data_IF_122437726214
#
_entry.id   IF_122437726214
#
_cell.length_a   1.000
_cell.length_b   1.000
_cell.length_c   1.000
_cell.angle_alpha   90.00
_cell.angle_beta   90.00
_cell.angle_gamma   90.00
#
_symmetry.space_group_name_H-M   'P 1'
#
loop_
_entity.id
_entity.type
_entity.pdbx_description
1 polymer ?
#
# COMPACT_ATOMS: atom_id res chain seq x y z
N UNK A 1 28.17 -25.24 -9.32
CA UNK A 1 27.95 -23.97 -8.42
C UNK A 1 28.78 -22.96 -9.50
N UNK A 2 27.77 -22.29 -10.49
CA UNK A 2 28.67 -21.37 -11.40
C UNK A 2 29.40 -20.18 -10.93
N UNK A 3 30.49 -20.11 -10.50
CA UNK A 3 31.26 -18.94 -10.15
C UNK A 3 31.58 -17.83 -10.70
N UNK A 4 30.86 -17.69 -12.00
CA UNK A 4 30.74 -16.96 -13.23
C UNK A 4 30.45 -15.26 -13.19
N UNK A 5 29.71 -15.12 -11.84
CA UNK A 5 29.48 -13.55 -11.63
C UNK A 5 30.55 -13.24 -10.72
N UNK A 6 31.86 -13.88 -10.05
CA UNK A 6 32.98 -13.28 -9.77
C UNK A 6 34.15 -12.77 -10.19
N UNK A 7 34.02 -13.77 -11.40
CA UNK A 7 35.32 -13.45 -12.24
C UNK A 7 35.09 -12.46 -13.31
N UNK A 8 34.04 -12.38 -13.77
CA UNK A 8 33.51 -11.33 -14.87
C UNK A 8 32.28 -10.50 -14.53
N UNK A 9 32.33 -9.12 -14.37
CA UNK A 9 31.08 -8.31 -14.11
C UNK A 9 30.32 -7.95 -15.11
N UNK A 10 30.85 -8.61 -15.85
CA UNK A 10 29.87 -8.38 -17.85
C UNK A 10 28.80 -9.69 -17.64
N UNK A 11 29.15 -10.54 -17.03
CA UNK A 11 28.51 -12.21 -16.69
C UNK A 11 27.32 -12.01 -15.99
N UNK A 12 27.16 -10.58 -15.45
CA UNK A 12 25.64 -9.98 -14.76
C UNK A 12 24.62 -10.37 -15.39
N UNK A 13 23.76 -11.16 -14.92
CA UNK A 13 22.69 -11.29 -15.35
C UNK A 13 22.07 -10.07 -15.42
N UNK A 14 21.35 -9.21 -16.41
CA UNK A 14 20.47 -7.91 -16.61
C UNK A 14 19.70 -7.97 -15.24
N UNK A 15 19.88 -6.50 -14.49
CA UNK A 15 18.31 -6.45 -13.58
C UNK A 15 17.23 -7.00 -13.45
N UNK A 16 16.41 -7.94 -13.01
CA UNK A 16 15.08 -7.87 -13.80
C UNK A 16 14.52 -6.48 -13.86
N UNK A 17 14.00 -6.51 -14.91
CA UNK A 17 12.66 -5.27 -14.84
C UNK A 17 11.86 -5.52 -13.46
N UNK A 18 11.95 -3.89 -12.88
CA UNK A 18 10.93 -4.12 -11.37
C UNK A 18 9.55 -4.69 -11.81
N UNK A 19 9.15 -5.50 -11.33
CA UNK A 19 7.78 -5.97 -11.75
C UNK A 19 6.70 -4.42 -11.16
N UNK A 20 5.94 -4.22 -12.22
CA UNK A 20 4.93 -3.31 -12.30
C UNK A 20 3.31 -3.84 -10.83
N UNK A 21 4.07 -4.09 -9.99
CA UNK A 21 2.83 -4.10 -9.08
C UNK A 21 2.23 -2.63 -8.92
N UNK A 22 0.30 -2.86 -9.31
CA UNK A 22 0.20 -1.88 -9.15
C UNK A 22 -0.54 -1.88 -7.71
N UNK A 23 0.54 -0.87 -6.75
CA UNK A 23 0.29 -1.01 -5.62
C UNK A 23 -0.73 0.25 -4.74
N UNK A 24 -1.07 1.32 -5.78
CA UNK A 24 -2.17 1.93 -6.00
C UNK A 24 -3.79 1.07 -5.69
N UNK A 25 -3.56 0.25 -6.67
CA UNK A 25 -5.05 -0.52 -6.69
C UNK A 25 -5.15 -1.22 -5.92
N UNK A 26 -4.03 -1.76 -5.00
CA UNK A 26 -4.09 -2.63 -3.54
C UNK A 26 -4.56 -1.52 -2.72
N UNK A 27 -3.82 -0.24 -2.61
CA UNK A 27 -4.49 0.47 -1.46
C UNK A 27 -5.37 1.15 -1.29
N UNK A 28 -6.09 0.92 -2.96
CA UNK A 28 -7.35 1.91 -2.55
C UNK A 28 -8.24 0.77 -2.70
N UNK A 29 -8.17 -0.56 -2.85
CA UNK A 29 -9.32 -1.44 -2.34
C UNK A 29 -9.43 -1.50 -0.91
N UNK A 30 -8.45 -1.48 -0.24
CA UNK A 30 -7.53 -2.08 1.60
C UNK A 30 -8.44 -1.13 1.98
N UNK A 31 -8.40 0.54 1.39
CA UNK A 31 -8.45 1.81 1.70
C UNK A 31 -10.35 1.37 1.92
N UNK A 32 -11.28 1.16 0.46
CA UNK A 32 -12.66 1.36 0.55
C UNK A 32 -13.09 0.09 2.22
N UNK A 33 -12.53 -0.90 2.09
CA UNK A 33 -12.44 -2.29 2.50
C UNK A 33 -13.10 -1.28 4.49
N UNK A 34 -11.93 -0.87 4.88
CA UNK A 34 -11.75 0.07 5.92
C UNK A 34 -12.78 1.18 6.03
N UNK A 35 -13.28 1.75 4.78
CA UNK A 35 -14.26 2.94 5.02
C UNK A 35 -15.69 2.25 5.24
N UNK A 36 -15.93 0.98 4.21
CA UNK A 36 -17.20 0.31 4.89
C UNK A 36 -17.06 -0.46 6.10
N UNK A 37 -16.15 -0.96 6.80
CA UNK A 37 -15.60 -1.33 8.37
C UNK A 37 -16.06 -0.20 9.15
N UNK A 38 -15.56 1.34 9.02
CA UNK A 38 -15.63 2.41 9.83
C UNK A 38 -17.44 2.58 9.77
N UNK A 39 -18.32 2.74 8.66
CA UNK A 39 -19.21 3.04 8.58
C UNK A 39 -20.21 2.45 9.70
N UNK A 40 -20.36 0.71 9.43
CA UNK A 40 -21.17 -0.37 9.72
C UNK A 40 -20.55 -0.13 11.46
N UNK A 41 -19.57 -0.19 11.92
CA UNK A 41 -19.20 0.07 13.20
C UNK A 41 -18.95 1.18 13.82
N UNK A 42 -19.65 2.47 13.16
CA UNK A 42 -19.62 3.65 13.54
C UNK A 42 -21.29 3.01 13.86
N UNK A 43 -22.13 2.76 13.28
CA UNK A 43 -23.05 2.81 13.00
C UNK A 43 -23.91 1.60 14.24
N UNK A 44 -23.27 0.63 14.18
CA UNK A 44 -23.15 -0.46 15.79
C UNK A 44 -23.22 0.18 16.40
N UNK A 45 -22.39 0.96 16.61
CA UNK A 45 -22.06 2.01 17.83
C UNK A 45 -23.02 2.99 18.56
N UNK A 46 -23.16 3.75 17.44
CA UNK A 46 -24.83 4.74 17.96
C UNK A 46 -25.39 3.84 18.30
N UNK A 47 -26.24 2.41 17.70
CA UNK A 47 -27.05 1.76 18.28
C UNK A 47 -26.88 0.78 19.96
N UNK A 48 -25.41 1.22 20.13
CA UNK A 48 -24.91 0.48 21.62
C UNK A 48 -25.05 -0.92 21.55
N UNK A 49 -24.72 -1.20 20.64
CA UNK A 49 -23.92 -2.95 20.05
C UNK A 49 -22.78 -3.40 20.27
N UNK A 50 -21.78 -2.46 20.10
CA UNK A 50 -20.55 -2.33 20.36
C UNK A 50 -20.05 -1.34 20.94
N UNK A 51 -18.70 -1.63 21.80
CA UNK A 51 -17.76 -0.31 22.15
C UNK A 51 -17.20 0.03 20.89
N UNK A 52 -17.34 1.76 21.57
CA UNK A 52 -16.50 2.96 20.43
C UNK A 52 -15.01 2.61 20.29
N UNK A 53 -14.62 1.69 20.87
CA UNK A 53 -13.27 1.29 20.63
C UNK A 53 -13.16 0.77 18.91
N UNK A 54 -13.62 -0.40 18.66
CA UNK A 54 -14.12 -0.91 17.31
C UNK A 54 -13.80 0.03 16.40
N UNK A 55 -15.23 1.47 16.91
CA UNK A 55 -14.79 2.54 15.46
C UNK A 55 -13.82 2.86 15.49
N UNK A 56 -12.94 3.35 16.86
CA UNK A 56 -11.47 3.90 16.32
C UNK A 56 -10.56 3.18 16.10
N UNK A 57 -10.46 1.77 16.42
CA UNK A 57 -9.03 0.63 15.38
C UNK A 57 -9.73 0.76 13.38
N UNK A 58 -11.24 1.12 13.10
CA UNK A 58 -11.96 1.15 11.69
C UNK A 58 -11.06 2.47 11.57
N UNK A 59 -11.60 3.49 12.55
CA UNK A 59 -11.07 4.76 11.34
C UNK A 59 -8.86 5.08 11.44
N UNK A 60 -8.48 4.20 12.36
CA UNK A 60 -7.27 4.03 12.35
C UNK A 60 -6.66 3.66 11.17
N UNK A 61 -7.42 2.07 10.54
CA UNK A 61 -7.24 1.61 9.30
C UNK A 61 -7.28 2.21 8.06
N UNK A 62 -8.77 3.30 8.18
CA UNK A 62 -9.05 3.95 7.35
C UNK A 62 -7.99 5.13 6.80
N UNK A 63 -7.52 5.85 8.20
CA UNK A 63 -6.54 7.13 7.84
C UNK A 63 -4.97 6.63 7.21
N UNK A 64 -4.34 5.24 7.97
CA UNK A 64 -3.58 5.13 7.51
C UNK A 64 -3.49 4.56 6.03
N UNK A 65 -4.76 3.94 5.54
CA UNK A 65 -4.82 3.74 4.12
C UNK A 65 -5.17 5.33 3.11
N UNK A 66 -5.60 6.58 3.39
CA UNK A 66 -5.50 7.45 3.34
C UNK A 66 -3.56 8.07 3.27
N UNK A 67 -3.18 7.82 4.15
CA UNK A 67 -1.75 8.56 3.95
C UNK A 67 -0.93 7.26 2.79
N UNK A 68 -1.31 6.03 2.89
CA UNK A 68 -0.68 5.31 2.11
C UNK A 68 -0.92 5.21 0.47
N UNK A 69 -1.95 5.75 0.23
CA UNK A 69 -2.40 6.51 -1.04
C UNK A 69 -1.57 7.39 -1.89
N UNK A 70 -1.58 8.77 -0.68
CA UNK A 70 -1.35 9.87 -0.65
C UNK A 70 0.54 9.27 -1.44
N UNK A 71 1.20 8.47 -0.25
CA UNK A 71 2.66 8.39 0.05
C UNK A 71 2.59 7.59 -2.05
N UNK A 72 2.09 6.98 -2.17
CA UNK A 72 2.00 6.29 -3.62
C UNK A 72 1.73 6.85 -4.63
N UNK A 73 0.72 8.30 -4.53
CA UNK A 73 0.58 9.11 -5.65
C UNK A 73 2.13 9.84 -5.59
N UNK A 74 2.56 10.54 -4.81
CA UNK A 74 3.90 10.84 -4.92
C UNK A 74 4.89 10.31 -4.88
N UNK A 75 5.15 9.27 -4.60
CA UNK A 75 6.25 8.15 -5.04
C UNK A 75 6.51 8.34 -6.96
N UNK A 76 4.84 7.49 -7.62
CA UNK A 76 4.63 7.62 -8.64
C UNK A 76 4.61 9.17 -9.31
N UNK A 77 5.04 10.24 -8.70
CA UNK A 77 5.31 11.30 -9.34
C UNK A 77 6.75 11.79 -9.31
N UNK A 78 7.42 11.06 -8.16
CA UNK A 78 9.13 11.26 -8.29
C UNK A 78 9.70 10.49 -9.29
N UNK A 79 9.04 9.31 -9.77
CA UNK A 79 9.71 7.99 -10.58
C UNK A 79 9.50 8.89 -12.10
N UNK A 80 8.59 9.67 -12.03
CA UNK A 80 8.86 10.83 -13.32
C UNK A 80 9.41 11.51 -13.44
N UNK A 81 9.99 11.98 -12.42
CA UNK A 81 10.72 13.11 -12.45
C UNK A 81 12.39 12.69 -12.51
N UNK A 82 12.63 11.95 -11.69
CA UNK A 82 13.77 10.64 -11.85
C UNK A 82 14.25 10.11 -13.32
N UNK A 83 13.39 9.55 -14.14
CA UNK A 83 13.74 9.40 -15.42
C UNK A 83 13.98 10.21 -16.63
N UNK A 84 14.88 11.50 -15.68
CA UNK A 84 15.36 12.31 -17.21
C UNK A 84 16.55 11.95 -16.24
#
# INVERSE_FOLDING_TARGET
MKFAPIINPDARKDTPKPLRVDLRTTFAIGTIIWFIALVVTLLLALLHVISIFFTFVSAMGFFIGIILLIWEHFDRWDYRRLGK
#
